data_IF_085429939180
#
_entry.id   IF_085429939180
#
_cell.length_a   1.000
_cell.length_b   1.000
_cell.length_c   1.000
_cell.angle_alpha   90.00
_cell.angle_beta   90.00
_cell.angle_gamma   90.00
#
_symmetry.space_group_name_H-M   'P 1'
#
loop_
_entity.id
_entity.type
_entity.pdbx_description
1 polymer ?
#
# COMPACT_ATOMS: atom_id res chain seq x y z
N UNK A 1 -35.95 16.01 1.71
CA UNK A 1 -35.18 14.84 0.94
C UNK A 1 -34.31 15.15 1.52
N UNK A 2 -34.12 14.41 2.56
CA UNK A 2 -32.84 14.15 4.04
C UNK A 2 -31.52 13.54 3.56
N UNK A 3 -30.93 14.42 3.26
CA UNK A 3 -29.43 13.22 3.11
C UNK A 3 -28.88 13.03 4.76
N UNK A 4 -29.49 11.39 5.02
CA UNK A 4 -28.67 10.93 5.97
C UNK A 4 -27.02 11.38 5.97
N UNK A 5 -26.67 11.67 6.82
CA UNK A 5 -24.97 11.48 7.51
C UNK A 5 -24.53 10.11 7.94
N UNK A 6 -23.65 9.58 6.70
CA UNK A 6 -23.02 8.21 6.74
C UNK A 6 -21.98 8.59 8.08
N UNK A 7 -22.59 7.70 9.23
CA UNK A 7 -21.85 7.72 10.41
C UNK A 7 -20.45 6.72 9.83
N UNK A 8 -19.37 7.09 9.53
CA UNK A 8 -18.01 6.43 9.22
C UNK A 8 -18.00 5.18 9.95
N UNK A 9 -18.25 5.11 11.14
CA UNK A 9 -17.75 4.01 12.39
C UNK A 9 -19.19 2.90 11.92
N UNK A 10 -20.05 3.11 10.90
CA UNK A 10 -21.12 1.92 10.21
C UNK A 10 -20.61 0.82 9.03
N UNK A 11 -19.48 1.40 8.74
CA UNK A 11 -18.80 1.16 7.25
C UNK A 11 -18.07 -0.04 7.92
N UNK A 12 -17.38 0.55 8.86
CA UNK A 12 -16.11 -0.95 9.69
C UNK A 12 -16.64 -2.45 9.93
N UNK A 13 -17.85 -2.72 10.26
CA UNK A 13 -18.35 -3.59 10.83
C UNK A 13 -18.81 -5.11 10.13
N UNK A 14 -18.35 -5.28 8.68
CA UNK A 14 -18.93 -6.03 8.03
C UNK A 14 -18.13 -6.70 6.99
N UNK A 15 -17.10 -7.68 7.11
CA UNK A 15 -16.37 -8.24 6.40
C UNK A 15 -15.08 -9.54 6.90
N UNK A 16 -15.10 -10.56 6.56
CA UNK A 16 -14.59 -11.58 7.68
C UNK A 16 -12.98 -10.99 6.48
N UNK A 17 -12.29 -10.19 6.80
CA UNK A 17 -10.73 -9.97 6.32
C UNK A 17 -10.16 -8.44 7.11
N UNK A 18 -10.42 -7.80 7.60
CA UNK A 18 -10.31 -6.88 8.62
C UNK A 18 -9.43 -6.85 9.32
N UNK A 19 -9.15 -7.81 10.24
CA UNK A 19 -8.26 -8.09 11.09
C UNK A 19 -6.53 -7.74 10.66
N UNK A 20 -6.80 -7.84 9.23
CA UNK A 20 -5.18 -7.24 8.59
C UNK A 20 -4.87 -5.92 8.82
N UNK A 21 -6.59 -4.70 8.05
CA UNK A 21 -6.40 -4.06 7.87
C UNK A 21 -6.78 -3.09 9.63
N UNK A 22 -7.42 -3.82 10.20
CA UNK A 22 -7.53 -3.32 11.78
C UNK A 22 -5.96 -2.68 12.44
N UNK A 23 -5.11 -3.44 11.96
CA UNK A 23 -3.74 -3.05 12.22
C UNK A 23 -2.71 -2.00 11.74
N UNK A 24 -3.10 -1.59 10.56
CA UNK A 24 -2.75 -1.09 9.47
C UNK A 24 -3.27 0.52 9.76
N UNK A 25 -2.58 1.55 10.23
CA UNK A 25 -3.20 2.52 10.27
C UNK A 25 -2.40 3.72 9.52
N UNK A 26 -3.50 4.42 9.06
CA UNK A 26 -2.57 6.26 8.56
C UNK A 26 -2.19 7.13 9.38
N UNK A 27 -2.78 6.63 10.59
CA UNK A 27 -2.58 7.55 11.81
C UNK A 27 -1.11 7.52 12.99
N UNK A 28 -0.30 8.56 12.69
CA UNK A 28 0.64 8.54 13.90
C UNK A 28 0.49 8.68 15.16
N UNK A 29 -0.75 9.30 15.16
CA UNK A 29 -0.89 9.41 16.80
C UNK A 29 -2.10 8.07 17.27
N UNK A 30 -2.82 7.71 16.52
CA UNK A 30 -3.24 6.14 17.36
C UNK A 30 -1.95 5.10 17.77
N UNK A 31 -1.00 5.25 16.81
CA UNK A 31 -0.23 4.14 16.77
C UNK A 31 0.98 4.59 18.13
N UNK A 32 1.64 5.80 18.47
CA UNK A 32 2.10 6.57 19.06
C UNK A 32 1.15 6.18 20.63
N UNK A 33 0.20 6.21 20.46
CA UNK A 33 -0.75 6.22 21.84
C UNK A 33 -0.64 4.89 22.54
N UNK A 34 -0.85 4.12 21.47
CA UNK A 34 -1.19 2.48 21.29
C UNK A 34 -0.25 1.55 22.77
N UNK A 35 -0.61 1.32 23.70
CA UNK A 35 0.01 0.65 24.82
C UNK A 35 -0.01 -0.49 24.66
N UNK A 36 -1.14 -1.42 24.44
CA UNK A 36 -1.19 -3.17 24.20
C UNK A 36 -1.14 -3.56 22.89
N UNK A 37 -1.75 -2.74 21.97
CA UNK A 37 -2.24 -3.09 20.74
C UNK A 37 -1.12 -2.93 20.16
N UNK A 38 -0.56 -3.89 19.05
CA UNK A 38 0.73 -3.80 18.21
C UNK A 38 0.23 -3.07 17.06
N UNK A 39 0.02 -1.64 16.75
CA UNK A 39 0.01 -1.36 15.48
C UNK A 39 0.72 -1.05 14.26
N UNK A 40 0.65 -1.38 13.19
CA UNK A 40 1.62 -0.74 12.05
C UNK A 40 1.20 0.42 11.21
N UNK A 41 2.02 1.69 10.99
CA UNK A 41 1.68 2.46 9.76
C UNK A 41 1.78 1.85 8.90
N UNK A 42 0.83 2.25 7.98
CA UNK A 42 1.18 1.68 6.43
C UNK A 42 1.22 2.80 5.55
N UNK A 43 2.66 2.47 5.15
CA UNK A 43 3.40 3.57 3.91
C UNK A 43 2.54 3.92 3.05
N UNK A 44 1.57 3.01 2.60
CA UNK A 44 1.21 2.74 0.91
C UNK A 44 -0.48 3.49 1.30
N UNK A 45 -1.33 3.53 2.27
CA UNK A 45 -2.36 4.88 2.36
C UNK A 45 -2.47 5.92 0.97
N UNK A 46 -1.50 6.92 1.32
CA UNK A 46 -1.45 7.90 0.26
C UNK A 46 -1.68 7.58 -1.06
N UNK A 47 -1.40 6.31 -1.46
CA UNK A 47 -1.78 5.84 -2.96
C UNK A 47 -3.22 5.32 -3.11
N UNK A 48 -3.27 4.13 -2.16
CA UNK A 48 -4.67 4.39 -2.05
C UNK A 48 -5.89 5.64 -2.04
N UNK A 49 -5.38 6.10 -1.38
CA UNK A 49 -6.42 7.32 -1.27
C UNK A 49 -6.55 8.39 -2.97
N UNK A 50 -4.95 8.53 -3.65
CA UNK A 50 -4.87 8.81 -4.81
C UNK A 50 -5.60 8.09 -6.07
N UNK A 51 -6.05 6.66 -5.70
CA UNK A 51 -6.17 5.64 -6.31
C UNK A 51 -5.54 4.95 -7.69
N UNK A 52 -3.79 5.25 -7.04
CA UNK A 52 -2.74 3.92 -7.63
C UNK A 52 -2.78 3.35 -7.21
N UNK A 53 -1.98 2.37 -7.25
CA UNK A 53 -2.00 1.35 -7.29
C UNK A 53 -0.98 0.22 -7.39
N UNK A 54 -0.52 -1.01 -6.98
CA UNK A 54 0.82 -1.65 -7.59
C UNK A 54 0.61 -2.76 -8.32
N UNK A 55 -0.78 -3.03 -8.15
CA UNK A 55 -1.37 -3.94 -9.31
C UNK A 55 -3.08 -3.54 -9.97
N UNK A 56 -2.72 -3.84 -11.07
CA UNK A 56 -3.86 -3.19 -12.25
C UNK A 56 -4.67 -4.10 -12.80
N UNK A 57 -5.89 -4.16 -12.51
CA UNK A 57 -6.30 -6.06 -13.45
C UNK A 57 -7.77 -4.72 -13.85
N UNK A 58 -8.77 -4.46 -12.98
CA UNK A 58 -9.98 -3.71 -13.38
C UNK A 58 -9.84 -1.83 -13.06
N UNK A 59 -9.38 -2.13 -11.74
CA UNK A 59 -8.60 -0.86 -10.92
C UNK A 59 -7.63 -0.88 -10.30
N UNK A 60 -6.86 0.25 -10.36
CA UNK A 60 -5.43 0.02 -9.48
C UNK A 60 -5.74 -0.19 -7.98
N UNK A 61 -4.97 -1.12 -7.42
CA UNK A 61 -5.21 -1.45 -5.97
C UNK A 61 -3.70 -2.10 -5.55
N UNK A 62 -4.26 -1.42 -4.46
CA UNK A 62 -2.29 -1.71 -3.28
C UNK A 62 -2.39 -2.80 -2.81
N UNK A 63 -1.98 -4.03 -3.60
CA UNK A 63 -1.48 -5.26 -2.90
C UNK A 63 -0.29 -5.54 -2.16
N UNK A 64 0.75 -4.78 -2.58
CA UNK A 64 2.07 -4.56 -1.59
C UNK A 64 2.07 -3.65 -0.98
N UNK A 65 2.37 -3.64 0.37
CA UNK A 65 2.49 -2.73 1.06
C UNK A 65 3.66 -2.71 2.33
N UNK A 66 4.11 -1.58 2.70
CA UNK A 66 4.86 -1.39 3.70
C UNK A 66 4.33 -0.73 4.96
N UNK A 67 4.73 -2.08 6.29
CA UNK A 67 4.07 -1.69 7.35
C UNK A 67 5.30 -1.30 8.30
N UNK A 68 4.61 -0.56 9.08
CA UNK A 68 6.43 -0.09 10.19
C UNK A 68 5.67 0.14 11.78
N UNK A 69 6.53 -0.60 12.04
CA UNK A 69 6.10 -0.69 13.42
C UNK A 69 6.24 0.76 14.25
N UNK A 70 5.97 0.55 15.29
CA UNK A 70 5.87 2.00 16.22
C UNK A 70 7.59 2.51 16.57
N UNK A 71 8.27 1.36 16.97
CA UNK A 71 9.67 1.06 17.30
C UNK A 71 10.75 2.25 16.32
N UNK A 72 10.22 1.48 14.79
CA UNK A 72 10.89 2.90 14.07
C UNK A 72 10.59 4.14 13.78
N UNK A 73 9.20 4.36 14.02
CA UNK A 73 8.41 5.61 14.09
C UNK A 73 8.78 6.29 14.98
N UNK A 74 9.19 5.87 16.13
CA UNK A 74 9.43 6.63 17.24
C UNK A 74 11.06 6.82 17.91
N UNK A 75 11.79 6.59 16.41
CA UNK A 75 12.80 6.27 16.33
C UNK A 75 14.09 5.48 17.43
N UNK A 76 13.54 4.67 17.72
CA UNK A 76 14.26 3.39 18.80
C UNK A 76 14.75 2.04 18.41
N UNK A 77 14.78 2.47 16.84
CA UNK A 77 15.13 1.54 15.94
C UNK A 77 16.63 1.77 15.44
N UNK A 78 17.57 0.95 14.90
CA UNK A 78 19.24 1.26 14.53
C UNK A 78 19.11 1.78 13.40
N UNK A 79 17.79 1.91 12.60
CA UNK A 79 17.70 2.64 11.06
C UNK A 79 16.06 3.38 11.39
N UNK A 80 16.15 4.59 10.35
CA UNK A 80 14.84 5.30 10.15
C UNK A 80 14.63 5.10 8.63
N UNK A 81 13.27 5.36 8.92
CA UNK A 81 12.62 5.71 7.84
C UNK A 81 12.81 7.14 7.16
N UNK A 82 13.21 7.34 5.59
CA UNK A 82 13.41 8.71 5.17
C UNK A 82 11.81 8.96 4.84
N UNK A 83 11.13 10.06 5.51
CA UNK A 83 10.04 10.20 5.66
C UNK A 83 9.54 10.69 3.93
N UNK A 84 8.30 10.52 3.78
CA UNK A 84 8.23 10.64 1.98
C UNK A 84 8.63 10.21 0.76
N UNK A 85 9.43 8.53 1.35
CA UNK A 85 10.31 7.96 0.23
C UNK A 85 9.88 7.03 0.13
N UNK A 86 8.40 6.52 0.50
CA UNK A 86 7.94 5.17 -0.06
C UNK A 86 7.48 5.61 -1.16
N UNK A 87 7.34 4.57 -2.58
CA UNK A 87 6.96 5.08 -3.59
C UNK A 87 6.70 3.50 -4.48
N UNK A 88 5.72 3.80 -5.57
CA UNK A 88 5.16 2.85 -6.46
C UNK A 88 6.15 3.18 -7.60
N UNK A 89 7.24 2.19 -7.90
CA UNK A 89 8.29 2.31 -9.37
C UNK A 89 7.59 2.08 -10.26
N UNK A 90 7.74 2.87 -11.13
CA UNK A 90 6.67 3.03 -12.78
C UNK A 90 8.18 3.44 -13.21
N UNK A 91 8.87 2.44 -13.91
CA UNK A 91 10.06 2.43 -14.82
C UNK A 91 9.31 2.38 -16.31
N UNK A 92 10.09 3.04 -17.35
CA UNK A 92 9.86 3.41 -18.64
C UNK A 92 9.12 1.99 -19.30
N UNK A 93 10.18 0.94 -19.05
CA UNK A 93 10.40 -0.38 -19.51
C UNK A 93 8.73 -1.13 -19.00
N UNK A 94 8.68 -1.62 -17.48
CA UNK A 94 7.68 -1.84 -17.12
C UNK A 94 6.28 -1.34 -16.73
N UNK A 95 5.97 0.06 -17.91
CA UNK A 95 5.01 0.93 -18.02
C UNK A 95 4.36 1.15 -19.33
N UNK A 96 3.31 0.48 -19.46
CA UNK A 96 2.50 0.80 -21.01
C UNK A 96 1.90 2.22 -20.73
N UNK A 97 1.87 2.88 -21.68
CA UNK A 97 0.44 3.87 -22.30
C UNK A 97 -0.23 4.36 -21.39
N UNK A 98 -0.75 3.48 -20.75
CA UNK A 98 -1.98 4.07 -20.18
C UNK A 98 -1.77 4.04 -18.50
N UNK A 99 -0.39 3.72 -18.30
CA UNK A 99 0.18 3.76 -16.32
C UNK A 99 -0.60 2.03 -16.18
N UNK A 100 -0.55 1.15 -17.06
CA UNK A 100 -0.31 -0.04 -16.45
C UNK A 100 0.74 -1.06 -16.33
N UNK A 101 0.79 -1.87 -15.74
CA UNK A 101 1.89 -3.10 -15.98
C UNK A 101 2.61 -3.72 -17.20
N UNK A 102 3.39 -3.49 -17.37
CA UNK A 102 3.57 -4.81 -18.61
C UNK A 102 4.25 -6.21 -17.92
N UNK A 103 2.94 -6.88 -18.32
CA UNK A 103 2.70 -8.18 -17.78
C UNK A 103 3.65 -8.94 -18.93
N UNK A 104 4.01 -10.11 -17.83
CA UNK A 104 4.89 -11.04 -18.62
C UNK A 104 3.56 -12.25 -18.86
N UNK A 105 2.35 -12.41 -18.27
CA UNK A 105 1.06 -13.62 -18.76
C UNK A 105 1.81 -15.02 -18.70
N UNK A 106 1.08 -15.87 -18.71
CA UNK A 106 1.37 -17.50 -18.79
C UNK A 106 1.99 -17.51 -20.23
N UNK A 107 2.89 -18.95 -20.50
CA UNK A 107 3.52 -19.14 -21.90
C UNK A 107 2.20 -20.01 -22.98
N UNK A 108 0.88 -19.95 -21.82
CA UNK A 108 0.13 -20.58 -22.40
C UNK A 108 -0.94 -20.09 -22.74
N UNK A 109 -0.79 -18.60 -22.16
CA UNK A 109 -2.01 -17.55 -22.39
C UNK A 109 -1.82 -16.74 -23.69
N UNK A 110 -2.98 -16.50 -23.95
CA UNK A 110 -3.12 -15.73 -25.71
C UNK A 110 -2.48 -13.87 -25.37
N UNK A 111 -2.18 -13.70 -24.25
CA UNK A 111 -1.19 -12.40 -23.99
C UNK A 111 -0.07 -12.60 -23.37
N UNK A 112 0.64 -13.96 -23.81
CA UNK A 112 2.07 -14.11 -22.94
C UNK A 112 3.11 -12.97 -23.69
N UNK A 113 3.78 -12.52 -23.02
CA UNK A 113 4.72 -11.72 -23.56
C UNK A 113 5.85 -12.13 -22.60
N UNK A 114 7.30 -12.67 -23.64
CA UNK A 114 8.05 -12.86 -23.25
C UNK A 114 8.98 -11.83 -22.19
N UNK A 115 8.84 -10.50 -23.07
CA UNK A 115 9.84 -9.35 -23.02
C UNK A 115 8.97 -8.64 -21.33
N UNK A 116 7.79 -8.67 -21.23
CA UNK A 116 7.08 -8.46 -19.92
C UNK A 116 7.84 -9.24 -18.48
N UNK A 117 7.09 -8.11 -17.89
CA UNK A 117 7.68 -8.42 -16.30
C UNK A 117 7.07 -8.86 -15.08
N UNK A 118 6.36 -7.82 -14.60
CA UNK A 118 5.29 -8.46 -13.51
C UNK A 118 3.82 -7.82 -13.83
N UNK A 119 2.40 -8.61 -13.10
CA UNK A 119 1.28 -7.88 -12.87
C UNK A 119 1.02 -6.59 -12.18
N UNK A 120 1.97 -6.52 -11.31
CA UNK A 120 2.87 -5.73 -10.01
C UNK A 120 4.10 -4.94 -10.65
N UNK A 121 3.01 -3.45 -10.24
CA UNK A 121 5.08 -2.95 -10.18
C UNK A 121 5.29 -2.91 -8.76
N UNK A 122 6.73 -2.56 -8.87
CA UNK A 122 7.60 -2.87 -7.32
C UNK A 122 7.22 -1.52 -6.46
N UNK A 123 7.48 -1.43 -5.37
CA UNK A 123 7.78 -0.93 -3.98
C UNK A 123 9.11 -0.38 -3.65
N UNK A 124 9.36 0.52 -3.19
CA UNK A 124 10.53 1.25 -2.58
C UNK A 124 10.35 1.98 -1.47
N UNK A 125 10.98 1.76 -0.90
CA UNK A 125 11.21 3.17 0.77
C UNK A 125 12.69 3.13 0.74
N UNK A 126 12.64 4.08 1.32
CA UNK A 126 14.28 4.20 1.73
C UNK A 126 14.63 4.74 3.20
N UNK A 127 15.87 4.00 3.45
CA UNK A 127 15.83 3.69 5.17
C UNK A 127 17.42 4.66 5.39
N UNK A 128 17.69 5.23 6.11
CA UNK A 128 18.95 5.68 7.01
C UNK A 128 19.63 5.24 8.27
N UNK A 129 20.65 5.00 7.90
CA UNK A 129 21.30 4.27 9.40
C UNK A 129 21.56 5.55 10.59
N UNK A 130 21.53 5.09 11.64
CA UNK A 130 21.91 5.93 12.56
C UNK A 130 23.36 5.78 12.98
#
# INVERSE_FOLDING_TARGET
MNFHKINENSVIKKLHSWEFYRYNLNSLDIINNARSKKYFYNLMWPFLKDGDGTHHYEKPEVLDQFMVSKGIINEKSVFRIIPDSCRIEKFEENTKNNNKPVRFSRPSAKDYNPKGFSDHFPISVKLSLL
#
